data_IF_980722144967
#
_entry.id   IF_980722144967
#
_cell.length_a   1.000
_cell.length_b   1.000
_cell.length_c   1.000
_cell.angle_alpha   90.00
_cell.angle_beta   90.00
_cell.angle_gamma   90.00
#
_symmetry.space_group_name_H-M   'P 1'
#
loop_
_entity.id
_entity.type
_entity.pdbx_description
1 polymer ?
#
# COMPACT_ATOMS: atom_id res chain seq x y z
N UNK A 1 -66.04 39.93 -28.14
CA UNK A 1 -67.01 39.11 -26.77
C UNK A 1 -66.14 38.73 -26.09
N UNK A 2 -65.28 38.82 -24.97
CA UNK A 2 -66.12 38.00 -23.45
C UNK A 2 -66.10 37.01 -24.10
N UNK A 3 -65.23 36.61 -22.79
CA UNK A 3 -64.50 36.46 -21.62
C UNK A 3 -63.47 34.98 -20.95
N UNK A 4 -62.33 35.29 -19.97
CA UNK A 4 -62.10 35.04 -18.96
C UNK A 4 -61.85 33.65 -18.19
N UNK A 5 -60.94 33.10 -17.44
CA UNK A 5 -60.83 32.56 -16.14
C UNK A 5 -60.24 31.05 -16.65
N UNK A 6 -59.36 30.66 -16.26
CA UNK A 6 -58.46 31.21 -15.02
C UNK A 6 -58.01 29.72 -14.56
N UNK A 7 -57.06 29.80 -13.76
CA UNK A 7 -57.22 29.15 -12.33
C UNK A 7 -56.05 27.74 -12.34
N UNK A 8 -54.36 28.41 -12.06
CA UNK A 8 -53.65 27.59 -11.11
C UNK A 8 -53.74 26.72 -10.64
N UNK A 9 -52.40 25.43 -10.91
CA UNK A 9 -52.38 24.65 -10.07
C UNK A 9 -50.87 24.39 -10.13
N UNK A 10 -50.20 24.78 -8.40
CA UNK A 10 -49.22 24.67 -8.22
C UNK A 10 -48.87 23.05 -8.22
N UNK A 11 -48.23 22.36 -8.53
CA UNK A 11 -47.73 21.22 -8.26
C UNK A 11 -46.07 20.49 -8.02
N UNK A 12 -45.49 21.76 -7.31
CA UNK A 12 -44.24 21.92 -6.91
C UNK A 12 -43.96 20.30 -6.71
N UNK A 13 -43.15 19.46 -6.90
CA UNK A 13 -42.23 17.84 -6.65
C UNK A 13 -40.95 17.73 -6.63
N UNK A 14 -40.29 18.58 -5.77
CA UNK A 14 -39.06 19.26 -5.91
C UNK A 14 -38.58 17.54 -5.03
N UNK A 15 -38.18 16.69 -6.09
CA UNK A 15 -37.63 15.32 -5.40
C UNK A 15 -35.78 15.89 -5.75
N UNK A 16 -35.80 16.53 -4.43
CA UNK A 16 -33.87 16.44 -4.93
C UNK A 16 -33.84 14.58 -3.95
N UNK A 17 -33.45 14.02 -5.08
CA UNK A 17 -33.00 12.91 -4.38
C UNK A 17 -31.41 13.67 -4.29
N UNK A 18 -31.22 13.80 -3.08
CA UNK A 18 -30.07 13.42 -2.77
C UNK A 18 -29.30 12.37 -2.65
N UNK A 19 -28.77 11.64 -3.72
CA UNK A 19 -27.86 10.63 -3.79
C UNK A 19 -26.64 10.77 -2.74
N UNK A 20 -27.08 9.87 -1.20
CA UNK A 20 -25.71 10.36 -0.82
C UNK A 20 -24.33 9.42 -1.21
N UNK A 21 -23.73 10.25 -1.52
CA UNK A 21 -22.42 9.31 -2.40
C UNK A 21 -21.45 8.61 -0.52
N UNK A 22 -22.10 7.46 -0.27
CA UNK A 22 -21.80 6.53 0.53
C UNK A 22 -20.21 6.37 -0.13
N UNK A 23 -18.92 7.51 0.42
CA UNK A 23 -17.40 7.15 -0.07
C UNK A 23 -17.55 6.38 1.02
N UNK A 24 -17.75 4.47 0.06
CA UNK A 24 -16.74 3.27 0.80
C UNK A 24 -15.47 4.15 1.32
N UNK A 25 -15.46 4.74 2.41
CA UNK A 25 -13.82 4.89 2.94
C UNK A 25 -13.18 3.18 3.04
N UNK A 26 -12.06 3.39 1.95
CA UNK A 26 -11.39 2.45 1.95
C UNK A 26 -10.44 2.27 3.58
N UNK A 27 -10.89 1.63 3.98
CA UNK A 27 -10.02 1.02 5.10
C UNK A 27 -8.40 1.06 5.07
N UNK A 28 -7.89 2.47 5.12
CA UNK A 28 -6.64 2.58 5.38
C UNK A 28 -5.50 1.42 6.15
N UNK A 29 -5.33 0.63 5.16
CA UNK A 29 -4.21 0.35 5.78
C UNK A 29 -3.48 1.22 7.04
N UNK A 30 -3.07 0.99 8.33
CA UNK A 30 -2.68 2.08 9.20
C UNK A 30 -1.61 2.89 8.20
N UNK A 31 -1.14 3.85 9.06
CA UNK A 31 -0.36 4.74 8.09
C UNK A 31 1.20 4.27 7.55
N UNK A 32 1.47 4.29 6.08
CA UNK A 32 2.26 4.40 5.20
C UNK A 32 3.48 4.40 6.43
N UNK A 33 4.47 3.50 6.39
CA UNK A 33 5.78 3.36 6.93
C UNK A 33 6.23 4.83 6.53
N UNK A 34 6.91 5.38 7.89
CA UNK A 34 7.39 6.84 7.85
C UNK A 34 8.40 7.14 6.17
N UNK A 35 8.15 8.24 5.92
CA UNK A 35 9.02 8.34 4.50
C UNK A 35 10.39 8.43 4.80
N UNK A 36 11.07 7.68 3.99
CA UNK A 36 12.79 6.93 4.08
C UNK A 36 12.91 7.76 2.95
N UNK A 37 13.57 9.13 3.14
CA UNK A 37 13.96 9.57 1.89
C UNK A 37 14.66 9.03 1.12
N UNK A 38 14.48 9.37 -0.80
CA UNK A 38 14.83 8.33 -1.60
C UNK A 38 14.46 6.86 -1.79
N UNK A 39 13.28 6.90 -0.80
CA UNK A 39 12.32 5.55 -1.12
C UNK A 39 10.97 5.85 -1.65
N UNK A 40 10.63 5.51 -2.40
CA UNK A 40 8.86 5.65 -3.26
C UNK A 40 8.02 4.09 -2.98
N UNK A 41 7.19 4.42 -2.52
CA UNK A 41 6.36 3.59 -2.72
C UNK A 41 4.79 3.49 -2.98
N UNK A 42 4.73 2.61 -3.96
CA UNK A 42 3.11 2.94 -5.16
C UNK A 42 2.70 1.70 -4.86
N UNK A 43 1.02 1.77 -3.80
CA UNK A 43 0.38 0.59 -3.68
C UNK A 43 -0.11 0.24 -5.43
N UNK A 44 -0.35 -0.70 -6.36
CA UNK A 44 -0.29 -0.69 -7.36
C UNK A 44 -1.94 -1.59 -7.11
N UNK A 45 -2.53 -2.20 -6.29
CA UNK A 45 -3.16 -2.91 -6.24
C UNK A 45 -3.63 -3.51 -4.46
N UNK A 46 -4.57 -3.56 -4.35
CA UNK A 46 -5.06 -3.80 -2.92
C UNK A 46 -6.63 -4.74 -2.78
N UNK A 47 -6.79 -5.72 -2.16
CA UNK A 47 -7.96 -6.68 -2.12
C UNK A 47 -7.85 -7.36 -0.54
N UNK A 48 -9.03 -8.06 -0.71
CA UNK A 48 -9.11 -8.25 1.22
C UNK A 48 -8.59 -10.01 1.35
N UNK A 49 -8.12 -10.13 2.28
CA UNK A 49 -6.83 -11.17 2.29
C UNK A 49 -7.14 -12.32 2.59
N UNK A 50 -6.25 -13.46 2.43
CA UNK A 50 -7.22 -15.07 2.75
C UNK A 50 -7.89 -15.24 4.04
N UNK A 51 -7.65 -14.24 4.86
CA UNK A 51 -8.49 -14.77 6.16
C UNK A 51 -8.98 -13.69 6.44
N UNK A 52 -9.81 -13.91 7.48
CA UNK A 52 -10.76 -12.65 7.95
C UNK A 52 -9.46 -11.54 8.92
N UNK A 53 -9.68 -10.33 8.75
CA UNK A 53 -9.10 -9.57 9.28
C UNK A 53 -7.50 -9.04 8.57
N UNK A 54 -7.09 -9.66 7.39
CA UNK A 54 -5.83 -9.43 6.42
C UNK A 54 -6.25 -8.20 5.64
N UNK A 55 -5.37 -8.15 4.72
CA UNK A 55 -5.18 -7.60 3.42
C UNK A 55 -3.98 -7.84 2.67
N UNK A 56 -4.23 -7.74 1.53
CA UNK A 56 -3.23 -8.36 0.23
C UNK A 56 -2.54 -7.04 -0.43
N UNK A 57 -1.58 -6.80 -0.35
CA UNK A 57 -1.49 -5.26 -1.22
C UNK A 57 -0.28 -5.50 -2.44
N UNK A 58 -0.41 -5.05 -3.44
CA UNK A 58 0.71 -5.27 -4.53
C UNK A 58 1.35 -3.56 -4.46
N UNK A 59 2.35 -4.03 -3.98
CA UNK A 59 3.26 -2.59 -4.02
C UNK A 59 4.44 -2.66 -4.71
N UNK A 60 4.50 -1.64 -5.91
CA UNK A 60 5.90 -1.17 -6.19
C UNK A 60 6.85 -0.16 -5.37
N UNK A 61 8.15 -0.79 -5.23
CA UNK A 61 9.07 0.40 -4.18
C UNK A 61 10.06 0.29 -4.96
N UNK A 62 10.90 1.59 -5.02
CA UNK A 62 12.01 2.41 -5.96
C UNK A 62 13.00 2.99 -4.70
N UNK A 63 14.29 2.44 -4.61
CA UNK A 63 15.12 2.79 -3.79
C UNK A 63 16.35 3.16 -4.75
N UNK A 64 16.37 4.35 -4.27
CA UNK A 64 17.27 5.42 -4.81
C UNK A 64 18.72 5.39 -4.82
N UNK A 65 19.38 5.33 -5.45
CA UNK A 65 21.01 4.88 -4.90
C UNK A 65 21.59 5.84 -4.16
N UNK A 66 22.63 4.64 -3.08
CA UNK A 66 23.23 4.84 -1.97
C UNK A 66 22.24 5.13 -0.74
N UNK A 67 20.90 4.95 -0.88
CA UNK A 67 19.99 4.79 0.27
C UNK A 67 19.58 3.49 0.67
N UNK A 68 19.16 3.55 2.37
CA UNK A 68 19.28 1.90 2.67
C UNK A 68 17.92 2.09 3.59
N UNK A 69 17.11 1.19 3.61
CA UNK A 69 15.93 1.10 4.23
C UNK A 69 16.15 0.44 5.62
N UNK A 70 16.00 1.27 6.64
CA UNK A 70 16.07 1.27 7.94
C UNK A 70 15.49 -0.13 8.55
N UNK A 71 16.11 -0.59 9.76
CA UNK A 71 15.91 -2.40 10.26
C UNK A 71 13.97 -1.72 10.83
N UNK A 72 12.98 -2.73 10.25
CA UNK A 72 11.91 -2.64 10.26
C UNK A 72 11.52 -4.14 10.14
N UNK A 73 9.84 -4.05 10.73
CA UNK A 73 9.29 -5.52 10.59
C UNK A 73 7.83 -5.49 10.06
N UNK A 74 7.16 -6.66 9.47
CA UNK A 74 5.87 -6.03 9.24
C UNK A 74 4.67 -7.18 10.17
N UNK A 75 3.57 -6.82 9.94
CA UNK A 75 2.63 -7.78 10.46
C UNK A 75 1.68 -8.76 9.77
N UNK A 76 2.79 -9.55 8.78
CA UNK A 76 2.20 -10.70 8.10
C UNK A 76 3.35 -10.57 7.02
N UNK A 77 3.29 -11.23 6.00
CA UNK A 77 4.26 -11.75 5.47
C UNK A 77 4.23 -10.99 4.09
N UNK A 78 6.03 -10.51 3.97
CA UNK A 78 6.74 -9.77 3.03
C UNK A 78 7.12 -11.02 1.29
N UNK A 79 6.28 -10.69 0.69
CA UNK A 79 7.00 -11.68 -0.60
C UNK A 79 7.73 -10.42 -1.43
N UNK A 80 8.41 -10.28 -1.93
CA UNK A 80 9.55 -9.58 -2.55
C UNK A 80 10.26 -9.92 -4.13
N UNK A 81 10.24 -9.44 -5.13
CA UNK A 81 10.71 -9.60 -6.06
C UNK A 81 11.99 -8.12 -6.60
N UNK A 82 13.17 -8.63 -6.80
CA UNK A 82 13.71 -7.88 -7.80
C UNK A 82 13.78 -7.51 -8.79
N UNK A 83 13.24 -6.24 -9.74
CA UNK A 83 12.61 -5.95 -10.63
C UNK A 83 14.76 -5.46 -11.25
N UNK A 84 14.85 -4.66 -10.99
CA UNK A 84 15.97 -3.90 -11.54
C UNK A 84 17.21 -3.37 -10.00
N UNK A 85 17.80 -3.40 -10.34
CA UNK A 85 19.22 -3.27 -9.44
C UNK A 85 19.62 -4.08 -8.38
N UNK A 86 19.96 -3.64 -6.70
CA UNK A 86 20.27 -4.89 -6.32
C UNK A 86 20.44 -4.23 -4.39
N UNK A 87 20.42 -5.18 -3.52
CA UNK A 87 21.07 -4.41 -2.27
C UNK A 87 21.38 -6.31 -1.58
N UNK A 88 21.84 -5.46 -0.59
CA UNK A 88 22.38 -6.44 1.12
C UNK A 88 20.81 -5.80 1.69
N UNK A 89 20.70 -7.71 2.29
CA UNK A 89 19.31 -8.05 2.67
C UNK A 89 20.04 -8.83 3.82
N UNK A 90 19.61 -7.96 5.31
CA UNK A 90 20.15 -8.50 6.43
C UNK A 90 18.76 -8.79 6.89
N UNK A 91 18.51 -10.12 7.22
CA UNK A 91 17.43 -10.38 8.23
C UNK A 91 17.11 -11.56 9.12
N UNK A 92 16.84 -11.24 10.54
CA UNK A 92 17.22 -11.74 11.71
C UNK A 92 17.06 -13.46 11.69
N UNK A 93 18.12 -13.92 12.03
CA UNK A 93 18.10 -15.20 12.21
C UNK A 93 18.96 -15.45 11.23
N UNK A 94 19.27 -14.95 10.13
CA UNK A 94 19.64 -15.38 8.61
C UNK A 94 20.87 -15.30 8.30
N UNK A 95 21.75 -15.58 7.46
CA UNK A 95 22.89 -14.50 6.63
C UNK A 95 22.39 -14.27 5.75
N UNK A 96 23.05 -12.52 5.95
CA UNK A 96 22.89 -11.83 5.10
C UNK A 96 23.18 -12.38 3.60
N UNK A 97 21.97 -12.02 2.40
CA UNK A 97 21.76 -12.31 1.32
C UNK A 97 22.13 -11.20 0.32
N UNK A 98 23.09 -10.83 -0.96
CA UNK A 98 23.32 -10.00 -1.51
C UNK A 98 21.86 -10.21 -2.82
N UNK A 99 20.93 -9.44 -3.05
CA UNK A 99 19.81 -9.86 -3.45
C UNK A 99 20.48 -9.06 -5.29
N UNK A 100 19.83 -9.26 -5.95
CA UNK A 100 20.39 -8.74 -7.63
C UNK A 100 18.91 -8.76 -8.41
N UNK A 101 17.96 -8.32 -9.63
CA UNK A 101 17.33 -8.27 -10.57
C UNK A 101 17.39 -9.67 -10.98
N UNK A 102 15.84 -10.46 -10.42
CA UNK A 102 15.63 -11.94 -10.79
C UNK A 102 15.25 -12.52 -9.32
N UNK A 103 16.32 -12.02 -8.07
CA UNK A 103 15.76 -12.71 -7.36
C UNK A 103 14.88 -12.38 -6.39
N UNK A 104 14.02 -13.31 -5.81
CA UNK A 104 13.03 -13.56 -4.73
C UNK A 104 13.19 -13.58 -3.47
N UNK A 105 12.49 -13.18 -2.50
CA UNK A 105 12.62 -13.66 -1.44
C UNK A 105 11.20 -13.34 -0.52
N UNK A 106 10.50 -13.97 0.46
CA UNK A 106 10.10 -14.14 1.59
C UNK A 106 10.77 -13.77 2.97
N UNK A 107 9.73 -13.07 3.63
CA UNK A 107 9.88 -12.40 4.88
C UNK A 107 8.86 -13.26 5.64
N UNK A 108 8.74 -14.04 7.03
CA UNK A 108 8.06 -13.86 7.69
C UNK A 108 7.17 -12.74 8.80
N UNK A 109 6.20 -12.93 9.22
CA UNK A 109 5.35 -12.46 9.99
C UNK A 109 6.44 -11.51 11.25
N UNK A 110 6.66 -10.81 11.77
CA UNK A 110 7.14 -10.01 12.73
C UNK A 110 8.52 -9.97 12.75
N UNK A 111 9.05 -10.70 11.17
CA UNK A 111 10.62 -10.99 11.16
C UNK A 111 11.76 -9.58 10.78
N UNK A 112 12.35 -8.73 11.65
CA UNK A 112 13.24 -7.91 11.56
C UNK A 112 14.04 -8.10 10.77
N UNK A 113 14.26 -6.91 9.56
CA UNK A 113 15.17 -7.14 8.19
C UNK A 113 14.91 -5.78 8.08
N UNK A 114 16.09 -4.99 7.03
CA UNK A 114 16.30 -3.84 6.27
C UNK A 114 17.01 -4.12 4.89
N UNK A 115 17.12 -3.33 4.06
CA UNK A 115 17.15 -2.59 2.57
C UNK A 115 18.65 -1.91 3.42
N UNK A 116 20.08 -3.36 3.90
CA UNK A 116 21.09 -3.05 4.29
C UNK A 116 22.01 -2.38 2.82
N UNK A 117 23.43 -2.81 2.63
CA UNK A 117 24.26 -1.46 2.00
C UNK A 117 23.48 -1.34 0.68
N UNK A 118 23.77 -0.39 0.28
CA UNK A 118 22.86 -0.37 -0.96
C UNK A 118 23.95 -0.26 -1.93
N UNK A 119 22.83 -0.77 -3.45
CA UNK A 119 23.74 -1.12 -4.80
C UNK A 119 23.82 0.63 -5.06
N UNK A 120 25.10 0.89 -5.93
CA UNK A 120 25.28 2.27 -7.11
C UNK A 120 23.97 1.94 -7.99
N UNK A 121 23.28 1.85 -8.38
CA UNK A 121 21.95 1.95 -8.85
C UNK A 121 21.13 1.89 -8.04
N UNK A 122 20.03 2.30 -8.89
CA UNK A 122 18.50 2.16 -8.28
C UNK A 122 17.78 1.03 -8.50
N UNK A 123 17.12 0.83 -7.13
CA UNK A 123 16.59 -0.75 -7.19
C UNK A 123 15.46 -0.75 -7.24
N UNK A 124 14.50 -0.97 -8.53
CA UNK A 124 12.77 -1.60 -8.19
C UNK A 124 12.53 -2.82 -7.79
N UNK A 125 11.60 -2.94 -6.68
CA UNK A 125 11.04 -4.11 -5.98
C UNK A 125 9.57 -4.31 -6.47
N UNK A 126 9.24 -5.26 -6.91
CA UNK A 126 7.94 -5.46 -6.71
C UNK A 126 7.64 -6.59 -5.34
N UNK A 127 6.96 -5.86 -4.40
CA UNK A 127 6.65 -6.38 -3.11
C UNK A 127 5.15 -6.78 -3.00
N UNK A 128 3.96 -7.98 -2.66
CA UNK A 128 3.18 -8.86 -2.26
C UNK A 128 3.32 -8.77 -0.61
N UNK A 129 2.39 -8.29 0.33
CA UNK A 129 2.40 -8.07 1.47
C UNK A 129 0.73 -8.70 1.54
N UNK A 130 0.74 -9.78 2.90
CA UNK A 130 -0.29 -9.94 3.36
C UNK A 130 -0.45 -9.85 5.04
N UNK A 131 -0.82 -8.79 5.10
CA UNK A 131 0.10 -8.58 6.40
C UNK A 131 -2.31 -7.74 7.15
N UNK A 132 -1.93 -7.55 8.13
CA UNK A 132 -2.91 -7.47 9.39
C UNK A 132 -3.52 -6.10 8.74
N UNK A 133 -4.93 -5.67 8.68
CA UNK A 133 -5.87 -4.92 8.72
C UNK A 133 -5.38 -4.20 9.91
N UNK A 134 -5.64 -2.63 9.75
CA UNK A 134 -5.48 -1.46 10.78
C UNK A 134 -4.25 -1.42 11.31
N UNK A 135 -2.90 -2.45 11.00
CA UNK A 135 -1.81 -2.16 11.79
C UNK A 135 -1.13 -1.36 10.90
N UNK A 136 -0.02 -0.88 11.22
CA UNK A 136 1.19 -0.20 10.49
C UNK A 136 1.77 -1.63 9.68
N UNK A 137 2.07 -0.89 8.70
CA UNK A 137 2.46 -1.74 7.62
C UNK A 137 3.87 -2.28 7.55
N UNK A 138 4.61 -1.52 8.26
CA UNK A 138 5.66 -1.42 9.13
C UNK A 138 6.29 -0.56 10.47
N UNK A 139 6.85 -1.27 11.44
CA UNK A 139 7.40 -0.63 12.38
C UNK A 139 9.02 -1.09 12.53
N UNK A 140 9.50 -0.06 13.17
CA UNK A 140 11.12 0.00 13.18
C UNK A 140 11.45 -1.36 14.34
N UNK A 141 12.57 -1.82 14.16
CA UNK A 141 12.48 -3.44 14.74
C UNK A 141 14.58 -2.79 15.28
#
# INVERSE_FOLDING_TARGET
MLTRRGFAGFASCAICGITEFVATEASAQGAPPAATAGVTRKILSQTDGPMAGYVTLLVEATVEPGVTVGRHKHPGIESAYILEGGFELPVEGQQTRVLKAGDGVQIPPETAHAGGKPGDAKTRILITYVVEKGKPLATPA
#
